data_IF_636770038101
#
_entry.id   IF_636770038101
#
_cell.length_a   1.000
_cell.length_b   1.000
_cell.length_c   1.000
_cell.angle_alpha   90.00
_cell.angle_beta   90.00
_cell.angle_gamma   90.00
#
_symmetry.space_group_name_H-M   'P 1'
#
loop_
_entity.id
_entity.type
_entity.pdbx_description
1 polymer ?
#
# COMPACT_ATOMS: atom_id res chain seq x y z
N UNK A 1 -20.31 -32.65 -0.73
CA UNK A 1 -20.28 -31.26 -1.73
C UNK A 1 -19.23 -30.69 -1.20
N UNK A 2 -18.79 -29.78 -1.60
CA UNK A 2 -17.68 -28.63 -0.89
C UNK A 2 -18.33 -27.84 -1.27
N UNK A 3 -18.61 -26.63 -0.14
CA UNK A 3 -18.84 -25.78 0.28
C UNK A 3 -17.65 -24.72 0.24
N UNK A 4 -18.20 -23.54 -0.84
CA UNK A 4 -17.09 -22.39 -0.78
C UNK A 4 -17.14 -21.86 0.80
N UNK A 5 -15.46 -21.67 1.69
CA UNK A 5 -15.32 -21.47 2.57
C UNK A 5 -14.83 -20.03 2.59
N UNK A 6 -15.23 -18.98 3.65
CA UNK A 6 -15.01 -18.04 3.67
C UNK A 6 -13.32 -18.06 4.38
N UNK A 7 -12.38 -17.28 3.93
CA UNK A 7 -11.01 -17.69 4.60
C UNK A 7 -10.63 -16.45 4.99
N UNK A 8 -10.51 -16.45 6.37
CA UNK A 8 -9.75 -14.82 7.12
C UNK A 8 -9.03 -15.06 8.12
N UNK A 9 -8.10 -14.19 7.93
CA UNK A 9 -7.16 -14.01 8.95
C UNK A 9 -6.74 -12.81 9.97
N UNK A 10 -6.12 -13.02 10.69
CA UNK A 10 -5.60 -11.85 11.86
C UNK A 10 -4.42 -10.82 10.88
N UNK A 11 -3.54 -11.41 9.83
CA UNK A 11 -3.15 -10.65 9.40
C UNK A 11 -2.97 -10.62 8.27
N UNK A 12 -2.70 -9.12 7.41
CA UNK A 12 -2.44 -8.55 6.09
C UNK A 12 -1.37 -9.14 5.64
N UNK A 13 -0.93 -9.52 4.33
CA UNK A 13 0.06 -9.79 3.91
C UNK A 13 -0.12 -10.91 2.20
N UNK A 14 1.30 -11.42 2.16
CA UNK A 14 1.46 -12.53 0.99
C UNK A 14 1.34 -13.80 1.33
N UNK A 15 0.89 -14.49 0.77
CA UNK A 15 0.85 -15.87 0.88
C UNK A 15 2.17 -16.49 0.12
N UNK A 16 3.11 -16.69 1.05
CA UNK A 16 4.26 -17.70 0.79
C UNK A 16 4.83 -18.81 1.53
N UNK A 17 5.43 -19.50 0.11
CA UNK A 17 5.99 -20.35 0.66
C UNK A 17 7.41 -20.60 1.68
N UNK A 18 7.21 -21.29 2.63
CA UNK A 18 8.50 -21.06 3.07
C UNK A 18 10.13 -22.10 2.61
N UNK A 19 10.10 -21.76 1.61
CA UNK A 19 11.20 -22.20 1.16
C UNK A 19 12.68 -22.61 1.58
N UNK A 20 12.77 -21.69 2.99
CA UNK A 20 13.88 -22.06 3.87
C UNK A 20 14.02 -23.23 4.01
N UNK A 21 15.43 -23.79 4.31
CA UNK A 21 16.08 -25.10 4.55
C UNK A 21 15.45 -26.06 6.17
N UNK A 22 14.64 -25.28 6.30
CA UNK A 22 13.92 -25.74 7.41
C UNK A 22 12.36 -26.06 7.66
N UNK A 23 11.96 -27.43 7.15
CA UNK A 23 11.23 -28.27 6.75
C UNK A 23 10.19 -28.38 7.55
N UNK A 24 9.29 -27.23 8.02
CA UNK A 24 7.90 -26.90 8.30
C UNK A 24 7.42 -26.79 7.15
N UNK A 25 5.90 -27.47 6.61
CA UNK A 25 4.78 -26.91 5.63
C UNK A 25 4.05 -26.35 5.72
N UNK A 26 3.98 -24.71 7.07
CA UNK A 26 2.96 -24.47 7.49
C UNK A 26 3.15 -22.81 6.40
N UNK A 27 2.56 -22.83 5.72
CA UNK A 27 2.25 -21.04 4.50
C UNK A 27 1.93 -20.39 5.65
N UNK A 28 2.98 -19.00 5.53
CA UNK A 28 3.05 -17.96 6.34
C UNK A 28 3.12 -16.80 5.88
N UNK A 29 2.20 -16.24 6.48
CA UNK A 29 1.81 -14.74 5.71
C UNK A 29 3.14 -13.67 6.27
N UNK A 30 3.59 -13.34 4.91
CA UNK A 30 4.40 -12.44 5.29
C UNK A 30 4.06 -10.94 4.71
N UNK A 31 4.66 -9.51 5.62
CA UNK A 31 3.95 -8.20 5.24
C UNK A 31 4.36 -8.65 3.37
N UNK A 32 3.49 -7.11 3.17
CA UNK A 32 3.20 -6.00 1.64
C UNK A 32 4.99 -6.26 1.44
N UNK A 33 5.57 -6.32 0.04
CA UNK A 33 7.24 -5.77 -0.10
C UNK A 33 6.96 -4.50 -0.34
N UNK A 34 8.13 -3.72 -0.04
CA UNK A 34 8.10 -2.64 -0.27
C UNK A 34 9.74 -2.48 -1.71
N UNK A 35 8.76 -2.83 -2.94
CA UNK A 35 9.40 -2.86 -4.03
C UNK A 35 10.22 -1.89 -4.80
N UNK A 36 11.53 -1.91 -5.16
CA UNK A 36 12.43 -1.30 -6.10
C UNK A 36 10.98 -1.32 -7.24
N UNK A 37 11.51 -0.57 -8.42
CA UNK A 37 11.06 -0.45 -9.59
C UNK A 37 10.83 -1.74 -9.97
N UNK A 38 10.04 -1.60 -11.25
CA UNK A 38 10.22 -2.82 -12.80
C UNK A 38 11.25 -3.09 -13.25
N UNK A 39 12.79 -2.93 -12.63
CA UNK A 39 13.75 -3.46 -13.61
C UNK A 39 14.50 -4.79 -12.49
N UNK A 40 14.05 -5.12 -11.34
CA UNK A 40 14.69 -5.93 -10.78
C UNK A 40 13.85 -7.37 -10.10
N UNK A 41 13.05 -7.34 -11.19
CA UNK A 41 12.03 -8.76 -10.79
C UNK A 41 12.43 -9.96 -11.39
N UNK A 42 13.64 -9.93 -12.12
CA UNK A 42 14.39 -10.98 -12.44
C UNK A 42 15.80 -11.47 -11.52
N UNK A 43 15.81 -10.24 -10.03
CA UNK A 43 16.63 -10.61 -9.33
C UNK A 43 15.71 -10.74 -7.93
N UNK A 44 14.79 -11.22 -7.68
CA UNK A 44 13.57 -11.79 -6.82
C UNK A 44 14.55 -12.12 -5.47
N UNK A 45 15.61 -13.08 -5.99
CA UNK A 45 15.96 -14.34 -5.24
C UNK A 45 16.51 -13.29 -4.07
N UNK A 46 17.10 -11.91 -3.61
CA UNK A 46 17.84 -11.13 -3.42
C UNK A 46 17.08 -10.50 -2.60
N UNK A 47 15.69 -9.99 -2.50
CA UNK A 47 15.42 -9.11 -1.80
C UNK A 47 14.63 -9.74 -0.22
N UNK A 48 15.24 -9.68 0.66
CA UNK A 48 15.27 -10.18 2.33
C UNK A 48 13.78 -10.40 2.07
N UNK A 49 13.54 -11.74 2.59
CA UNK A 49 12.05 -12.48 2.85
C UNK A 49 11.44 -11.28 3.51
N UNK A 50 10.25 -10.80 3.53
CA UNK A 50 9.71 -9.52 4.34
C UNK A 50 9.36 -10.37 5.57
N UNK A 51 9.52 -9.82 6.94
CA UNK A 51 9.47 -10.45 7.86
C UNK A 51 7.71 -10.89 8.31
N UNK A 52 7.43 -12.04 9.21
CA UNK A 52 6.40 -12.67 8.92
C UNK A 52 5.13 -11.64 9.59
N UNK A 53 4.39 -11.72 8.62
CA UNK A 53 3.20 -10.80 9.25
C UNK A 53 2.12 -11.20 10.68
N UNK A 54 2.46 -10.39 11.58
CA UNK A 54 1.97 -10.27 12.70
C UNK A 54 0.30 -10.19 12.91
N UNK A 55 -0.30 -10.69 13.87
CA UNK A 55 -1.66 -10.12 14.07
C UNK A 55 -1.72 -8.45 13.90
N UNK A 56 -2.22 -7.70 13.62
CA UNK A 56 -2.36 -6.07 13.13
C UNK A 56 -4.09 -5.94 12.50
N UNK A 57 -4.29 -4.77 13.29
CA UNK A 57 -5.41 -3.91 12.47
C UNK A 57 -5.05 -3.54 11.10
N UNK A 58 -6.74 -3.10 10.21
CA UNK A 58 -6.34 -2.90 9.18
C UNK A 58 -5.43 -1.02 8.99
N UNK A 59 -5.76 -1.04 10.11
CA UNK A 59 -5.09 0.45 10.74
C UNK A 59 -3.65 0.70 10.53
N UNK A 60 -3.54 -0.51 11.32
CA UNK A 60 -1.82 -0.61 11.67
C UNK A 60 -1.30 -0.96 10.45
N UNK A 61 -1.74 -1.94 9.84
CA UNK A 61 -1.44 -2.76 8.73
C UNK A 61 -0.84 -1.73 7.64
N UNK A 62 -1.89 -0.40 7.02
CA UNK A 62 -1.54 0.51 6.24
C UNK A 62 -0.46 1.64 6.60
N UNK A 63 -0.49 1.68 8.37
CA UNK A 63 0.31 2.90 8.96
C UNK A 63 1.94 2.12 8.15
N UNK A 64 2.19 0.98 8.73
CA UNK A 64 3.32 0.21 9.41
C UNK A 64 3.55 -0.05 7.25
N UNK A 65 3.15 -0.51 6.74
CA UNK A 65 2.81 -0.82 5.20
C UNK A 65 3.66 1.30 4.41
N UNK A 66 2.97 2.65 5.21
CA UNK A 66 3.13 3.66 4.90
C UNK A 66 4.61 4.15 5.76
N UNK A 67 4.93 3.50 6.34
CA UNK A 67 5.78 4.06 7.28
C UNK A 67 7.40 3.23 7.14
N UNK A 68 7.24 2.20 6.21
CA UNK A 68 8.52 1.24 5.57
C UNK A 68 8.71 2.12 4.16
N UNK A 69 7.45 2.71 3.38
CA UNK A 69 7.58 3.87 2.48
C UNK A 69 8.77 4.95 2.60
N UNK A 70 8.47 5.61 3.71
CA UNK A 70 9.22 6.45 4.48
C UNK A 70 10.03 6.15 4.49
N UNK A 71 10.59 5.60 5.00
CA UNK A 71 11.79 5.01 5.92
C UNK A 71 12.89 4.33 4.59
N UNK A 72 12.25 3.90 3.49
CA UNK A 72 13.26 3.61 2.07
C UNK A 72 13.27 4.38 1.61
N UNK A 73 12.13 5.40 1.50
CA UNK A 73 12.90 6.83 0.54
C UNK A 73 13.69 7.93 1.37
N UNK A 74 13.90 7.97 2.74
CA UNK A 74 14.66 8.35 4.17
C UNK A 74 16.29 7.43 3.56
N UNK A 75 16.34 6.37 3.10
CA UNK A 75 17.67 5.44 3.11
C UNK A 75 18.04 6.02 1.67
N UNK A 76 17.00 6.04 0.61
CA UNK A 76 17.94 6.21 -0.84
C UNK A 76 18.13 7.38 -1.40
N UNK A 77 17.69 8.40 -0.59
CA UNK A 77 17.37 10.04 -1.34
C UNK A 77 17.93 10.38 0.46
N UNK A 78 19.28 10.70 0.42
CA UNK A 78 19.29 11.40 1.89
C UNK A 78 19.64 12.56 1.94
N UNK A 79 19.48 13.62 0.62
CA UNK A 79 19.43 14.71 0.55
C UNK A 79 18.27 15.31 1.13
N UNK A 80 17.23 14.42 1.88
CA UNK A 80 16.14 14.85 2.72
C UNK A 80 14.87 15.30 1.95
N UNK A 81 14.70 14.53 0.92
CA UNK A 81 13.40 14.44 -0.11
C UNK A 81 12.60 13.64 0.67
N UNK A 82 12.41 13.86 1.63
CA UNK A 82 10.90 12.58 2.41
C UNK A 82 9.85 13.67 1.45
N UNK A 83 9.68 12.67 0.42
CA UNK A 83 8.38 13.07 -0.38
C UNK A 83 6.99 13.06 0.53
N UNK A 84 6.73 14.70 0.63
CA UNK A 84 5.89 14.97 1.60
C UNK A 84 4.08 14.23 1.24
N UNK A 85 4.05 13.94 0.15
CA UNK A 85 2.61 12.65 -0.46
C UNK A 85 2.58 11.51 0.50
N UNK A 86 3.92 11.09 0.90
CA UNK A 86 4.17 9.88 1.82
C UNK A 86 3.09 10.56 3.33
N UNK A 87 3.58 11.54 3.90
CA UNK A 87 3.03 12.33 5.16
C UNK A 87 1.41 12.47 5.16
N UNK A 88 1.21 12.98 3.81
CA UNK A 88 -0.29 13.28 3.48
C UNK A 88 -1.07 12.18 3.31
N UNK A 89 -0.96 11.36 3.06
CA UNK A 89 -1.76 9.98 2.76
C UNK A 89 -1.29 9.19 3.94
N UNK A 90 -0.59 8.88 4.89
CA UNK A 90 -0.31 8.94 6.23
C UNK A 90 -1.50 9.55 7.09
N UNK A 91 -1.93 10.77 6.77
CA UNK A 91 -2.81 11.16 7.60
C UNK A 91 -4.08 11.10 7.09
N UNK A 92 -4.67 11.07 5.85
CA UNK A 92 -5.73 10.45 5.05
C UNK A 92 -6.07 9.51 5.75
N UNK A 93 -5.23 8.66 6.00
CA UNK A 93 -5.31 6.68 6.58
C UNK A 93 -6.22 7.20 7.90
N UNK A 94 -5.27 8.01 8.73
CA UNK A 94 -6.16 8.46 10.05
C UNK A 94 -7.44 9.00 10.16
N UNK A 95 -7.57 9.60 9.06
CA UNK A 95 -9.17 10.15 9.03
C UNK A 95 -10.28 9.02 8.93
N UNK A 96 -9.78 8.53 7.31
CA UNK A 96 -10.70 7.04 7.17
C UNK A 96 -11.09 6.47 8.01
N UNK A 97 -9.85 6.03 9.02
CA UNK A 97 -10.22 5.44 10.64
C UNK A 97 -10.98 6.01 11.55
N UNK A 98 -10.88 6.88 11.77
CA UNK A 98 -11.71 7.91 12.50
C UNK A 98 -13.48 8.02 12.23
N UNK A 99 -13.60 8.34 10.62
CA UNK A 99 -15.00 8.05 9.76
C UNK A 99 -15.30 6.66 9.79
N UNK A 100 -14.74 5.68 10.61
CA UNK A 100 -15.15 4.47 10.62
C UNK A 100 -15.20 3.72 9.04
N UNK A 101 -14.52 4.04 8.36
CA UNK A 101 -14.23 3.78 6.81
C UNK A 101 -13.31 2.27 6.88
N UNK A 102 -12.74 2.53 7.21
CA UNK A 102 -11.44 1.35 7.89
C UNK A 102 -11.54 0.62 9.07
N UNK A 103 -12.50 0.05 9.92
CA UNK A 103 -12.54 -0.16 10.90
C UNK A 103 -11.57 -1.24 11.30
N UNK A 104 -10.89 -1.40 12.33
CA UNK A 104 -10.33 -2.20 13.01
C UNK A 104 -10.55 -3.58 13.46
N UNK A 105 -12.25 -3.45 13.37
CA UNK A 105 -13.11 -4.75 13.96
C UNK A 105 -12.65 -5.63 12.09
N UNK A 106 -12.23 -5.19 11.07
CA UNK A 106 -12.11 -6.10 10.15
C UNK A 106 -11.62 -7.11 9.95
N UNK A 107 -11.45 -8.71 9.70
CA UNK A 107 -10.36 -9.32 9.23
C UNK A 107 -10.00 -9.61 8.32
N UNK A 108 -8.23 -9.71 7.95
CA UNK A 108 -8.31 -9.67 6.29
C UNK A 108 -8.49 -10.82 5.42
N UNK A 109 -9.24 -10.56 5.01
CA UNK A 109 -9.74 -11.68 3.66
C UNK A 109 -8.55 -12.25 2.67
N UNK A 110 -8.39 -13.51 2.69
CA UNK A 110 -8.04 -14.25 1.39
C UNK A 110 -8.67 -13.86 0.44
N UNK A 111 -7.97 -13.19 -0.92
CA UNK A 111 -8.27 -12.25 -2.05
C UNK A 111 -7.52 -12.94 -2.93
N UNK A 112 -8.41 -13.69 -3.86
CA UNK A 112 -7.51 -13.87 -5.33
C UNK A 112 -7.54 -13.09 -6.44
N UNK A 113 -7.01 -12.25 -6.70
CA UNK A 113 -6.89 -10.65 -7.26
C UNK A 113 -6.96 -10.61 -9.09
N UNK A 114 -6.81 -11.87 -9.73
CA UNK A 114 -7.01 -12.34 -11.00
C UNK A 114 -8.11 -13.39 -11.21
N UNK A 115 -8.99 -13.11 -10.48
CA UNK A 115 -10.32 -13.53 -10.80
C UNK A 115 -11.08 -13.81 -11.72
N UNK A 116 -10.31 -14.28 -13.63
CA UNK A 116 -10.45 -13.85 -14.34
C UNK A 116 -11.16 -15.07 -15.13
N UNK A 117 -11.94 -14.94 -16.11
CA UNK A 117 -12.81 -16.19 -16.53
C UNK A 117 -11.93 -17.51 -17.32
N UNK A 118 -10.78 -17.17 -17.70
CA UNK A 118 -9.70 -18.15 -17.92
C UNK A 118 -9.19 -18.84 -16.65
N UNK A 119 -9.30 -18.37 -15.10
CA UNK A 119 -8.85 -18.83 -14.09
C UNK A 119 -9.30 -19.53 -13.31
N UNK A 120 -10.88 -19.95 -14.11
CA UNK A 120 -11.86 -20.43 -13.57
C UNK A 120 -12.19 -21.83 -14.39
N UNK A 121 -12.03 -22.61 -13.40
CA UNK A 121 -12.44 -24.11 -14.11
C UNK A 121 -13.68 -24.03 -13.57
N UNK A 122 -14.86 -24.52 -14.39
CA UNK A 122 -15.80 -24.70 -15.04
C UNK A 122 -16.71 -25.92 -15.39
N UNK A 123 -17.78 -26.44 -15.03
CA UNK A 123 -18.16 -28.11 -15.17
C UNK A 123 -19.36 -27.31 -15.76
N UNK A 124 -19.55 -27.62 -17.30
CA UNK A 124 -20.55 -27.52 -17.70
C UNK A 124 -22.07 -28.80 -17.36
N UNK A 125 -23.02 -28.51 -16.18
CA UNK A 125 -23.90 -28.89 -15.78
C UNK A 125 -25.44 -29.37 -16.61
N UNK A 126 -25.40 -28.65 -17.63
CA UNK A 126 -26.47 -28.45 -18.44
C UNK A 126 -26.60 -27.06 -19.61
N UNK A 127 -27.33 -26.91 -20.41
CA UNK A 127 -27.77 -25.53 -21.26
C UNK A 127 -27.51 -24.24 -20.58
N UNK A 128 -28.15 -24.29 -18.90
CA UNK A 128 -28.29 -23.46 -18.33
C UNK A 128 -27.25 -23.13 -17.41
N UNK A 129 -27.00 -23.67 -16.97
CA UNK A 129 -26.01 -23.76 -15.68
C UNK A 129 -24.43 -24.62 -15.92
N UNK A 130 -23.84 -23.68 -14.92
CA UNK A 130 -22.54 -23.86 -15.25
C UNK A 130 -21.91 -23.77 -13.71
N UNK A 131 -21.00 -24.94 -12.87
CA UNK A 131 -20.77 -24.79 -11.77
C UNK A 131 -18.99 -24.80 -11.86
N UNK A 132 -18.54 -23.85 -10.81
CA UNK A 132 -17.01 -23.36 -10.33
C UNK A 132 -16.50 -24.55 -10.37
N UNK A 133 -15.93 -25.53 -10.46
CA UNK A 133 -15.23 -26.91 -9.69
C UNK A 133 -13.50 -26.18 -9.22
N UNK A 134 -13.19 -25.27 -9.29
CA UNK A 134 -11.71 -24.61 -8.99
C UNK A 134 -10.72 -23.10 -9.37
N UNK A 135 -10.39 -22.95 -9.05
CA UNK A 135 -9.69 -21.68 -9.66
C UNK A 135 -8.43 -21.97 -9.68
N UNK A 136 -7.64 -21.46 -10.64
CA UNK A 136 -5.81 -21.77 -11.27
C UNK A 136 -5.41 -20.28 -10.62
N UNK A 137 -3.93 -20.27 -11.16
CA UNK A 137 -3.27 -19.09 -11.03
C UNK A 137 -2.94 -18.76 -9.60
N UNK A 138 -3.04 -19.83 -8.52
CA UNK A 138 -2.92 -19.31 -7.34
C UNK A 138 -1.04 -19.00 -6.37
N UNK A 139 -0.36 -18.33 -7.94
CA UNK A 139 0.86 -17.49 -7.82
C UNK A 139 1.06 -16.30 -6.66
N UNK A 140 1.70 -16.12 -5.96
CA UNK A 140 1.63 -15.20 -4.76
C UNK A 140 1.99 -13.41 -5.27
N UNK A 141 1.39 -13.35 -6.42
CA UNK A 141 1.56 -12.38 -7.69
C UNK A 141 0.23 -12.28 -7.26
N UNK A 142 -1.02 -12.92 -7.16
CA UNK A 142 -2.23 -12.57 -7.45
C UNK A 142 -3.09 -13.14 -6.21
N UNK A 143 -2.44 -13.54 -5.05
CA UNK A 143 -2.79 -14.15 -3.71
C UNK A 143 -2.73 -13.26 -2.67
N UNK A 144 -3.33 -13.47 -2.17
CA UNK A 144 -3.18 -12.15 -0.39
C UNK A 144 -4.48 -11.69 0.37
N UNK A 145 -4.23 -11.86 1.87
CA UNK A 145 -4.98 -11.24 2.53
C UNK A 145 -4.84 -10.19 2.44
N UNK A 146 -5.84 -9.23 2.47
CA UNK A 146 -6.48 -7.76 2.71
C UNK A 146 -7.43 -7.84 2.70
N UNK A 147 -7.86 -6.80 3.19
CA UNK A 147 -8.69 -5.76 3.81
C UNK A 147 -9.85 -6.34 3.31
N UNK A 148 -11.28 -5.66 3.83
CA UNK A 148 -12.44 -5.66 2.44
C UNK A 148 -12.78 -4.86 1.92
N UNK A 149 -11.93 -3.75 1.95
CA UNK A 149 -11.85 -2.33 1.03
C UNK A 149 -11.19 -2.92 -0.33
N UNK A 150 -10.27 -3.08 -0.30
CA UNK A 150 -9.39 -4.03 -1.68
C UNK A 150 -10.59 -4.96 -2.40
N UNK A 151 -11.23 -5.02 -2.13
CA UNK A 151 -12.51 -6.27 -3.14
C UNK A 151 -13.00 -5.18 -4.08
N UNK A 152 -12.73 -4.52 -4.65
CA UNK A 152 -13.58 -4.22 -5.50
C UNK A 152 -12.98 -3.16 -6.38
N UNK A 153 -12.03 -3.24 -7.31
CA UNK A 153 -10.94 -3.29 -7.91
C UNK A 153 -11.82 -3.78 -9.50
N UNK A 154 -11.32 -2.80 -10.70
CA UNK A 154 -12.27 -2.81 -11.81
C UNK A 154 -12.49 -4.72 -12.61
N UNK A 155 -11.98 -5.53 -12.27
CA UNK A 155 -11.82 -6.88 -12.71
C UNK A 155 -11.77 -7.85 -12.15
N UNK A 156 -11.99 -7.26 -10.52
CA UNK A 156 -12.07 -8.57 -9.23
C UNK A 156 -12.79 -8.73 -8.97
N UNK A 157 -13.28 -10.05 -9.59
CA UNK A 157 -14.51 -10.63 -8.42
C UNK A 157 -14.05 -11.44 -7.40
N UNK A 158 -13.78 -10.56 -6.25
CA UNK A 158 -13.28 -11.48 -4.96
C UNK A 158 -14.94 -11.74 -4.56
N UNK A 159 -14.66 -12.97 -4.00
CA UNK A 159 -15.78 -14.30 -3.62
C UNK A 159 -16.64 -13.60 -2.12
N UNK A 160 -16.84 -12.34 -2.19
CA UNK A 160 -17.54 -11.50 -1.51
C UNK A 160 -18.98 -11.20 -1.94
N UNK A 161 -19.43 -11.34 -3.08
CA UNK A 161 -20.27 -11.61 -3.48
C UNK A 161 -20.50 -13.11 -3.61
N UNK A 162 -21.27 -13.02 -2.13
CA UNK A 162 -22.79 -14.16 -2.04
C UNK A 162 -23.37 -13.44 -3.43
N UNK A 163 -23.54 -14.58 -4.46
CA UNK A 163 -24.30 -14.97 -5.49
C UNK A 163 -25.47 -15.26 -5.05
N UNK A 164 -26.64 -14.91 -4.70
CA UNK A 164 -27.66 -15.36 -4.18
C UNK A 164 -27.55 -16.57 -5.17
N UNK A 165 -28.25 -17.43 -4.76
CA UNK A 165 -28.47 -18.70 -5.24
C UNK A 165 -29.51 -18.63 -6.76
N UNK A 166 -29.84 -17.35 -6.62
CA UNK A 166 -30.34 -16.78 -8.33
C UNK A 166 -29.76 -16.22 -8.98
N UNK A 167 -28.88 -16.07 -9.01
CA UNK A 167 -27.90 -15.30 -10.44
C UNK A 167 -27.95 -14.11 -9.95
N UNK A 168 -28.73 -13.21 -9.25
CA UNK A 168 -28.87 -11.52 -9.12
C UNK A 168 -27.66 -10.92 -8.25
N UNK A 169 -27.38 -9.77 -9.10
CA UNK A 169 -26.19 -9.27 -9.24
C UNK A 169 -26.58 -9.30 -7.66
N UNK A 170 -25.45 -8.74 -7.16
CA UNK A 170 -25.43 -8.60 -5.56
C UNK A 170 -25.87 -6.90 -4.65
N UNK A 171 -27.39 -7.03 -4.82
CA UNK A 171 -27.48 -5.52 -5.03
C UNK A 171 -27.74 -5.28 -3.85
N UNK A 172 -27.09 -5.94 -2.44
CA UNK A 172 -26.80 -5.27 -0.95
C UNK A 172 -26.89 -4.09 -1.24
N UNK A 173 -27.06 -3.23 -0.29
CA UNK A 173 -27.11 -1.50 -0.30
C UNK A 173 -25.91 -1.20 0.82
N UNK A 174 -25.17 -2.35 1.19
CA UNK A 174 -23.70 -2.48 1.56
C UNK A 174 -23.11 -2.57 0.30
N UNK A 175 -22.97 -3.27 -0.62
CA UNK A 175 -21.68 -4.01 -1.51
C UNK A 175 -21.40 -2.01 -2.38
N UNK A 176 -23.06 -1.54 -2.70
CA UNK A 176 -23.25 -0.47 -3.04
C UNK A 176 -22.38 1.06 -2.46
N UNK A 177 -23.04 0.67 -0.92
CA UNK A 177 -21.98 1.88 -0.32
C UNK A 177 -20.23 1.49 -0.59
N UNK A 178 -19.60 0.11 -0.16
CA UNK A 178 -18.37 0.00 -0.40
C UNK A 178 -18.22 0.57 -1.94
N UNK A 179 -18.97 0.29 -2.99
CA UNK A 179 -18.14 0.78 -4.19
C UNK A 179 -18.07 1.75 -4.90
N UNK A 180 -19.13 2.82 -4.20
CA UNK A 180 -19.53 3.85 -4.74
C UNK A 180 -19.16 5.20 -4.36
N UNK A 181 -19.10 4.61 -2.61
CA UNK A 181 -18.89 5.86 -1.72
C UNK A 181 -17.38 6.48 -1.96
N UNK A 182 -17.40 7.62 -1.91
CA UNK A 182 -15.89 8.62 -2.49
C UNK A 182 -15.08 7.72 -1.71
N UNK A 183 -15.12 7.87 -0.07
CA UNK A 183 -13.88 7.82 1.02
C UNK A 183 -13.68 6.03 0.73
N UNK A 184 -14.62 5.21 0.39
CA UNK A 184 -14.20 3.77 0.10
C UNK A 184 -12.95 4.00 -1.24
N UNK A 185 -13.30 4.80 -2.11
CA UNK A 185 -12.99 4.79 -3.59
C UNK A 185 -10.98 5.31 -2.99
N UNK A 186 -11.02 6.58 -2.48
CA UNK A 186 -9.97 6.95 -2.02
C UNK A 186 -9.28 5.58 -1.16
N UNK A 187 -9.82 5.56 0.12
CA UNK A 187 -9.34 4.27 1.03
C UNK A 187 -8.62 3.07 0.25
N UNK A 188 -9.34 3.01 -1.39
CA UNK A 188 -9.16 1.73 -2.16
C UNK A 188 -7.44 2.19 -2.89
N UNK A 189 -7.44 3.30 -3.67
CA UNK A 189 -6.34 3.94 -4.02
C UNK A 189 -4.84 4.29 -3.26
N UNK A 190 -5.18 4.81 -2.09
CA UNK A 190 -4.16 4.62 -1.27
C UNK A 190 -3.54 3.22 -0.94
N UNK A 191 -4.21 2.37 -0.30
CA UNK A 191 -4.37 0.88 -0.42
C UNK A 191 -2.72 0.16 -1.33
N UNK A 192 -3.06 0.24 -2.51
CA UNK A 192 -2.88 -0.05 -3.92
C UNK A 192 -1.53 0.97 -4.05
N UNK A 193 -1.13 2.15 -3.64
CA UNK A 193 -0.31 3.00 -3.68
C UNK A 193 0.41 2.44 -2.84
N UNK A 194 0.40 2.23 -1.00
CA UNK A 194 1.24 1.30 -0.24
C UNK A 194 1.53 0.12 -0.58
N UNK A 195 0.93 -0.73 -1.49
CA UNK A 195 1.29 -1.86 -1.72
C UNK A 195 2.24 -1.69 -2.43
N UNK A 196 2.17 -0.67 -3.80
CA UNK A 196 2.83 -0.46 -5.33
C UNK A 196 3.73 -0.40 -4.81
N UNK A 197 4.19 0.83 -4.00
CA UNK A 197 4.83 2.20 -4.27
C UNK A 197 4.58 2.78 -4.91
N UNK A 198 6.07 4.06 -5.01
CA UNK A 198 5.91 4.91 -6.46
C UNK A 198 7.46 5.26 -6.83
N UNK A 199 7.29 5.03 -7.30
CA UNK A 199 8.73 4.86 -8.54
C UNK A 199 8.74 5.34 -9.79
N UNK A 200 7.55 6.53 -10.34
CA UNK A 200 7.19 7.03 -11.42
C UNK A 200 6.66 8.52 -11.46
N UNK A 201 6.96 9.25 -12.06
CA UNK A 201 6.07 10.55 -12.15
C UNK A 201 4.77 10.45 -12.24
N UNK A 202 4.26 8.86 -12.82
CA UNK A 202 3.01 8.90 -13.14
C UNK A 202 2.28 8.16 -11.89
N UNK A 203 3.09 8.01 -10.91
CA UNK A 203 2.98 7.29 -9.13
C UNK A 203 2.35 8.27 -8.64
N UNK A 204 3.39 9.49 -8.52
CA UNK A 204 3.65 10.49 -7.57
C UNK A 204 2.28 11.54 -8.00
N UNK A 205 1.65 11.72 -9.55
CA UNK A 205 0.84 12.03 -9.74
C UNK A 205 -0.40 11.09 -9.15
N UNK A 206 -0.54 10.26 -9.14
CA UNK A 206 -1.96 9.56 -8.82
C UNK A 206 -1.78 9.98 -7.04
N UNK A 207 -0.89 9.73 -6.33
CA UNK A 207 -0.65 10.32 -4.53
C UNK A 207 -1.25 11.68 -4.74
N UNK A 208 -1.16 12.52 -5.72
CA UNK A 208 -1.51 13.69 -5.32
C UNK A 208 -3.32 14.07 -5.73
N UNK A 209 -3.79 13.46 -6.90
CA UNK A 209 -4.76 13.24 -7.83
C UNK A 209 -5.55 12.32 -5.91
N UNK A 210 -4.93 11.36 -5.60
CA UNK A 210 -5.70 11.24 -4.26
C UNK A 210 -6.12 11.89 -3.32
N UNK A 211 -4.87 12.48 -2.96
CA UNK A 211 -5.16 13.70 -2.16
C UNK A 211 -5.97 15.60 -2.54
N UNK A 212 -5.94 15.58 -3.53
CA UNK A 212 -7.02 16.34 -4.04
C UNK A 212 -8.18 15.54 -4.27
N UNK A 213 -8.64 14.49 -4.62
CA UNK A 213 -9.79 14.06 -4.15
C UNK A 213 -10.56 13.89 -2.52
N UNK A 214 -9.02 13.66 -1.51
CA UNK A 214 -9.55 14.02 -0.23
C UNK A 214 -10.17 15.11 -0.08
N UNK A 215 -9.17 16.31 -0.54
CA UNK A 215 -9.47 17.92 -0.07
C UNK A 215 -10.84 18.21 -0.57
N UNK A 216 -11.46 17.96 -2.05
CA UNK A 216 -13.07 17.84 -2.21
C UNK A 216 -13.97 17.76 -1.77
N UNK A 217 -13.52 16.58 -0.93
CA UNK A 217 -14.59 15.69 -0.34
C UNK A 217 -14.13 16.29 1.25
N UNK A 218 -13.32 16.12 2.21
CA UNK A 218 -13.30 16.98 3.36
C UNK A 218 -11.94 17.55 3.11
N UNK A 219 -12.65 19.43 3.01
CA UNK A 219 -11.10 19.99 2.98
C UNK A 219 -10.79 20.17 4.26
N UNK A 220 -9.15 19.88 4.50
CA UNK A 220 -8.47 20.11 5.77
C UNK A 220 -6.96 20.76 5.50
N UNK A 221 -6.89 21.86 6.30
CA UNK A 221 -5.75 23.00 6.19
C UNK A 221 -4.60 22.68 6.44
N UNK A 222 -4.74 21.19 7.27
CA UNK A 222 -3.25 20.67 7.87
C UNK A 222 -2.90 19.92 6.50
N UNK A 223 -3.32 19.50 5.76
CA UNK A 223 -2.75 18.96 4.50
C UNK A 223 -1.57 19.76 3.57
N UNK A 224 -2.42 21.17 3.72
CA UNK A 224 -1.22 22.01 2.99
C UNK A 224 -0.16 22.85 3.73
N UNK A 225 -0.02 22.13 5.13
CA UNK A 225 0.92 22.54 5.66
C UNK A 225 2.36 21.78 5.62
N UNK A 226 2.04 20.26 5.04
CA UNK A 226 2.87 19.41 4.85
C UNK A 226 3.65 20.21 3.83
N UNK A 227 3.54 20.91 2.70
CA UNK A 227 4.12 21.33 1.78
C UNK A 227 4.90 22.36 1.74
N UNK A 228 5.65 22.82 3.14
CA UNK A 228 6.30 23.91 3.01
C UNK A 228 7.49 24.42 3.85
N UNK A 229 8.29 23.02 4.79
CA UNK A 229 8.94 23.11 4.92
C UNK A 229 10.16 23.09 3.60
N UNK A 230 10.58 24.53 2.77
CA UNK A 230 11.52 24.41 2.17
C UNK A 230 12.99 24.99 3.14
N UNK A 231 13.66 23.73 3.13
CA UNK A 231 14.77 23.95 4.21
C UNK A 231 15.58 25.12 3.63
N UNK A 232 15.52 25.78 2.69
CA UNK A 232 16.37 26.81 2.44
C UNK A 232 15.66 27.91 2.39
N UNK A 233 14.51 28.51 2.90
CA UNK A 233 14.13 29.85 3.02
C UNK A 233 14.38 30.50 4.46
N UNK A 234 15.38 30.51 5.28
CA UNK A 234 15.92 31.02 6.39
C UNK A 234 17.07 30.58 6.96
N UNK A 235 18.08 31.16 6.47
CA UNK A 235 19.30 31.68 7.25
C UNK A 235 20.30 32.49 6.38
N UNK A 236 19.91 33.78 5.27
CA UNK A 236 20.59 35.04 5.00
C UNK A 236 20.51 36.30 6.14
N UNK A 237 20.61 35.46 7.48
CA UNK A 237 20.49 36.92 8.09
C UNK A 237 21.93 37.35 8.06
N UNK A 238 21.99 38.73 7.36
CA UNK A 238 23.10 39.98 7.17
C UNK A 238 24.13 39.51 8.29
N UNK A 239 25.17 38.81 7.79
CA UNK A 239 26.38 38.70 8.62
C UNK A 239 27.00 39.96 8.00
N UNK A 240 26.56 41.56 8.69
CA UNK A 240 27.15 42.62 8.69
C UNK A 240 28.74 42.51 9.29
N UNK A 241 29.23 42.84 8.11
CA UNK A 241 30.82 43.09 8.21
C UNK A 241 30.92 44.16 9.10
N UNK A 242 31.92 43.40 10.25
CA UNK A 242 32.79 44.49 10.79
C UNK A 242 34.19 43.98 10.60
N UNK A 243 34.71 44.68 9.64
CA UNK A 243 36.12 45.30 9.68
C UNK A 243 36.75 45.50 10.77
N UNK A 244 37.60 44.67 11.49
CA UNK A 244 38.78 44.87 12.14
C UNK A 244 40.04 44.01 12.05
N UNK A 245 40.52 43.87 11.43
CA UNK A 245 41.92 44.94 11.44
C UNK A 245 42.91 44.35 12.53
N UNK A 246 44.04 43.96 12.05
CA UNK A 246 45.49 43.07 13.20
C UNK A 246 45.51 41.91 12.99
N UNK A 247 46.41 40.87 12.86
CA UNK A 247 48.22 41.62 12.79
C UNK A 247 48.64 40.53 12.30
N UNK A 248 50.16 41.50 11.52
CA UNK A 248 51.37 40.75 11.00
C UNK A 248 51.69 38.82 11.56
N UNK A 249 51.98 38.14 10.98
CA UNK A 249 53.31 37.69 11.69
C UNK A 249 53.71 36.46 10.30
N UNK A 250 55.18 37.43 9.67
CA UNK A 250 55.50 36.49 8.67
C UNK A 250 56.42 35.40 9.61
N UNK A 251 56.82 34.00 8.98
CA UNK A 251 57.61 33.32 9.07
C UNK A 251 58.01 32.13 8.25
N UNK A 252 58.74 32.55 7.19
CA UNK A 252 59.56 31.78 6.30
C UNK A 252 60.37 30.50 7.23
N UNK A 253 60.21 29.73 6.80
CA UNK A 253 60.96 28.42 7.02
C UNK A 253 60.78 27.32 5.94
N UNK A 254 61.72 27.49 5.14
CA UNK A 254 62.47 26.95 4.68
C UNK A 254 63.30 26.08 5.24
N UNK A 255 63.45 24.37 5.14
CA UNK A 255 64.60 23.59 5.78
C UNK A 255 64.70 22.20 4.88
N UNK A 256 65.61 22.06 4.29
CA UNK A 256 66.27 20.75 3.73
C UNK A 256 65.79 19.74 3.44
#
# INVERSE_FOLDING_TARGET
MSKLQRVTGDCGGVITDNSGPSKQPTGMVQKFRVALGRTDIENTLLVPATWPAEPQTTLESLLDQCDRWIKFCEHWDPDDFVMHQWSKLRFIVLQLHQLGVIPDSNKFHFCHTDLVAHNNLIEIVDHSNVRITGVLDWDASFVYFVQSLSLTQRHTICGYMEMDTNGTRPTSNEWKKYATQPEYLIARRIFEIFKRGASSACDYQDMDDVIADWQEIHFDEALNKFSLSDPDTDNDSEYSGQSEDSSDSDDDVEDE
#
